data_IF_128114917345
#
_entry.id   IF_128114917345
#
_cell.length_a   1.000
_cell.length_b   1.000
_cell.length_c   1.000
_cell.angle_alpha   90.00
_cell.angle_beta   90.00
_cell.angle_gamma   90.00
#
_symmetry.space_group_name_H-M   'P 1'
#
loop_
_entity.id
_entity.type
_entity.pdbx_description
1 polymer ?
#
# COMPACT_ATOMS: atom_id res chain seq x y z
N UNK A 1 -15.14 -14.39 11.12
CA UNK A 1 -14.92 -15.78 10.95
C UNK A 1 -15.43 -16.32 9.88
N UNK A 2 -15.33 -16.44 8.41
CA UNK A 2 -16.40 -17.21 7.68
C UNK A 2 -16.01 -18.61 7.30
N UNK A 3 -14.84 -18.61 6.67
CA UNK A 3 -14.50 -20.37 6.32
C UNK A 3 -14.03 -21.64 7.07
N UNK A 4 -14.33 -22.16 7.00
CA UNK A 4 -13.58 -23.22 7.99
C UNK A 4 -12.22 -23.57 7.30
N UNK A 5 -11.02 -23.48 8.86
CA UNK A 5 -9.90 -23.19 9.31
C UNK A 5 -9.18 -24.47 8.22
N UNK A 6 -9.31 -25.55 8.40
CA UNK A 6 -8.52 -26.42 7.71
C UNK A 6 -8.79 -26.40 6.53
N UNK A 7 -9.82 -25.73 5.91
CA UNK A 7 -9.77 -25.85 4.22
C UNK A 7 -8.86 -24.43 4.16
N UNK A 8 -9.08 -23.48 5.26
CA UNK A 8 -8.10 -22.32 4.83
C UNK A 8 -6.66 -22.82 4.58
N UNK A 9 -6.32 -23.44 5.61
CA UNK A 9 -4.90 -24.02 5.88
C UNK A 9 -4.28 -24.73 4.84
N UNK A 10 -5.59 -25.51 4.18
CA UNK A 10 -4.96 -26.21 2.93
C UNK A 10 -4.91 -25.66 1.71
N UNK A 11 -5.93 -24.15 1.56
CA UNK A 11 -6.13 -23.56 -0.03
C UNK A 11 -4.46 -22.86 0.30
N UNK A 12 -4.15 -21.97 0.97
CA UNK A 12 -2.85 -21.46 1.52
C UNK A 12 -1.97 -21.93 1.39
N UNK A 13 -1.83 -23.52 1.85
CA UNK A 13 -0.18 -24.35 1.20
C UNK A 13 -0.73 -24.68 -0.04
N UNK A 14 -1.92 -24.76 -0.30
CA UNK A 14 -1.52 -24.97 -2.26
C UNK A 14 -1.79 -24.04 -3.13
N UNK A 15 -1.88 -23.30 -2.48
CA UNK A 15 -1.78 -21.58 -3.40
C UNK A 15 -0.23 -21.11 -2.97
N UNK A 16 0.66 -21.91 -2.18
CA UNK A 16 1.75 -21.20 -1.78
C UNK A 16 2.22 -19.68 -0.74
N UNK A 17 0.73 -19.41 -0.36
CA UNK A 17 0.70 -18.20 0.28
C UNK A 17 1.05 -16.58 -0.98
N UNK A 18 0.82 -16.91 -1.74
CA UNK A 18 0.85 -16.33 -3.20
C UNK A 18 -0.52 -16.34 -3.25
N UNK A 19 -0.44 -14.08 -3.71
CA UNK A 19 -2.43 -14.10 -4.40
C UNK A 19 -2.92 -15.04 -5.35
N UNK A 20 -4.02 -15.28 -5.71
CA UNK A 20 -4.02 -15.71 -6.41
C UNK A 20 -4.44 -14.74 -8.10
N UNK A 21 -4.87 -13.54 -7.81
CA UNK A 21 -4.61 -12.25 -8.65
C UNK A 21 -3.99 -12.01 -9.33
N UNK A 22 -2.84 -11.81 -8.26
CA UNK A 22 -1.13 -11.00 -9.43
C UNK A 22 0.17 -12.06 -8.31
N UNK A 23 -0.64 -13.15 -8.00
CA UNK A 23 0.38 -14.07 -7.75
C UNK A 23 1.93 -13.87 -7.10
N UNK A 24 1.53 -12.55 -6.44
CA UNK A 24 2.70 -12.52 -5.59
C UNK A 24 3.22 -13.26 -4.08
N UNK A 25 4.37 -13.38 -3.73
CA UNK A 25 4.23 -13.90 -2.72
C UNK A 25 4.00 -13.30 -1.16
N UNK A 26 2.95 -13.61 -0.97
CA UNK A 26 2.36 -12.71 0.54
C UNK A 26 3.33 -13.23 1.99
N UNK A 27 3.43 -14.07 1.86
CA UNK A 27 3.95 -14.71 2.97
C UNK A 27 2.62 -14.42 4.46
N UNK A 28 2.49 -13.69 5.51
CA UNK A 28 1.18 -13.36 6.58
C UNK A 28 0.15 -12.61 5.96
N UNK A 29 0.56 -11.59 4.76
CA UNK A 29 -0.27 -10.51 4.02
C UNK A 29 -0.96 -10.83 3.22
N UNK A 30 -1.74 -11.57 3.67
CA UNK A 30 -2.57 -12.98 2.99
C UNK A 30 -3.70 -12.84 3.57
N UNK A 31 -5.16 -12.75 2.82
CA UNK A 31 -6.23 -12.83 3.61
C UNK A 31 -7.41 -13.58 1.84
N UNK A 32 -7.83 -14.55 3.00
CA UNK A 32 -9.21 -15.14 2.23
C UNK A 32 -10.63 -14.46 1.87
N UNK A 33 -11.00 -14.07 0.68
CA UNK A 33 -12.04 -12.90 0.43
C UNK A 33 -13.13 -13.91 -0.12
N UNK A 34 -14.51 -13.66 -0.12
CA UNK A 34 -15.70 -14.23 -0.94
C UNK A 34 -15.68 -13.85 -2.23
N UNK A 35 -15.54 -14.72 -2.99
CA UNK A 35 -15.75 -14.72 -4.50
C UNK A 35 -16.67 -13.75 -5.01
N UNK A 36 -18.43 -14.67 -4.16
CA UNK A 36 -19.45 -14.04 -4.11
C UNK A 36 -19.85 -13.37 -2.64
N UNK A 37 -19.66 -11.87 -2.81
CA UNK A 37 -19.73 -11.13 -1.19
C UNK A 37 -21.23 -11.96 -0.35
N UNK A 38 -20.94 -11.91 0.51
CA UNK A 38 -22.15 -11.85 1.58
C UNK A 38 -23.18 -11.72 1.28
N UNK A 39 -23.12 -9.86 1.28
CA UNK A 39 -24.58 -9.42 1.07
C UNK A 39 -25.33 -9.49 -0.17
N UNK A 40 -24.11 -10.22 -1.19
CA UNK A 40 -24.88 -10.75 -2.78
C UNK A 40 -25.44 -12.00 -2.97
N UNK A 41 -25.58 -13.25 -1.24
CA UNK A 41 -25.51 -14.26 -1.23
C UNK A 41 -24.41 -15.55 -1.90
N UNK A 42 -23.08 -14.74 -1.37
CA UNK A 42 -22.20 -15.44 -0.87
C UNK A 42 -22.60 -16.75 -0.01
N UNK A 43 -21.91 -18.03 0.06
CA UNK A 43 -21.53 -18.94 1.14
C UNK A 43 -20.40 -18.81 1.91
N UNK A 44 -20.05 -19.67 2.75
CA UNK A 44 -19.32 -19.89 3.71
C UNK A 44 -18.36 -20.62 2.94
N UNK A 45 -18.64 -21.44 2.11
CA UNK A 45 -18.13 -23.08 1.45
C UNK A 45 -16.44 -22.43 1.13
N UNK A 46 -15.33 -23.04 0.94
CA UNK A 46 -14.05 -23.07 0.72
C UNK A 46 -13.94 -22.71 -0.51
N UNK A 47 -14.97 -23.08 -1.72
CA UNK A 47 -15.28 -22.81 -3.17
C UNK A 47 -15.33 -21.44 -3.46
N UNK A 48 -16.33 -20.31 -2.62
CA UNK A 48 -16.63 -19.27 -2.53
C UNK A 48 -14.96 -18.62 -1.87
N UNK A 49 -14.53 -19.38 -1.67
CA UNK A 49 -13.31 -18.24 -0.82
C UNK A 49 -11.81 -18.66 -2.26
N UNK A 50 -11.26 -16.94 -1.60
CA UNK A 50 -9.98 -16.85 -2.65
C UNK A 50 -9.23 -16.03 -1.86
N UNK A 51 -8.04 -16.81 -1.87
CA UNK A 51 -6.34 -15.98 -0.97
C UNK A 51 -5.98 -15.03 -2.52
N UNK A 52 -5.93 -13.83 -1.31
CA UNK A 52 -5.34 -12.50 -2.11
C UNK A 52 -4.39 -11.60 -1.24
N UNK A 53 -3.40 -10.84 -1.69
CA UNK A 53 -3.21 -9.73 -0.86
C UNK A 53 -3.90 -8.86 -0.53
N UNK A 54 -3.55 -7.82 0.37
CA UNK A 54 -4.29 -6.78 0.95
C UNK A 54 -4.79 -5.74 -0.06
N UNK A 55 -3.70 -5.42 -0.90
CA UNK A 55 -3.86 -4.58 -2.37
C UNK A 55 -5.20 -5.39 -3.36
N UNK A 56 -4.92 -6.14 -3.71
CA UNK A 56 -5.87 -7.14 -4.37
C UNK A 56 -6.96 -7.63 -3.64
N UNK A 57 -7.05 -7.56 -2.42
CA UNK A 57 -8.24 -7.71 -1.41
C UNK A 57 -9.09 -5.63 -1.77
N UNK A 58 -8.72 -5.10 -1.31
CA UNK A 58 -9.04 -3.59 -1.48
C UNK A 58 -9.47 -3.28 -2.82
N UNK A 59 -8.92 -3.57 -4.10
CA UNK A 59 -8.78 -3.40 -5.47
C UNK A 59 -10.34 -4.33 -5.98
N UNK A 60 -10.46 -5.35 -5.61
CA UNK A 60 -11.62 -6.20 -6.00
C UNK A 60 -13.30 -5.70 -5.67
N UNK A 61 -13.36 -4.79 -4.30
CA UNK A 61 -14.10 -4.59 -3.97
C UNK A 61 -13.71 -2.55 -3.85
N UNK A 62 -13.23 -1.72 -4.63
CA UNK A 62 -12.75 -0.64 -4.88
C UNK A 62 -13.77 0.11 -5.85
N UNK A 63 -14.63 -0.68 -7.15
CA UNK A 63 -14.94 -0.35 -7.87
C UNK A 63 -16.28 0.73 -7.65
N UNK A 64 -16.55 1.94 -8.22
CA UNK A 64 -17.46 2.58 -8.21
C UNK A 64 -18.50 2.76 -8.84
N UNK A 65 -19.61 2.52 -8.91
CA UNK A 65 -20.27 2.50 -9.94
C UNK A 65 -20.66 4.34 -10.57
N UNK A 66 -20.55 5.11 -9.53
CA UNK A 66 -21.03 6.21 -9.67
C UNK A 66 -19.71 7.01 -10.35
N UNK A 67 -18.61 6.33 -9.82
CA UNK A 67 -16.99 6.62 -11.10
C UNK A 67 -16.42 5.83 -11.57
N UNK A 68 -16.70 5.69 -12.66
CA UNK A 68 -16.26 3.94 -13.26
C UNK A 68 -14.72 4.35 -13.53
N UNK A 69 -13.96 3.72 -12.56
CA UNK A 69 -12.46 3.53 -13.52
C UNK A 69 -12.28 2.15 -13.74
N UNK A 70 -11.61 1.79 -14.97
CA UNK A 70 -11.15 0.43 -15.37
C UNK A 70 -11.98 -0.36 -15.48
N UNK A 71 -12.06 -1.83 -15.02
CA UNK A 71 -13.43 -2.64 -14.94
C UNK A 71 -13.45 -3.60 -13.72
N UNK A 72 -14.67 -3.65 -13.34
CA UNK A 72 -14.75 -4.39 -12.48
C UNK A 72 -14.36 -5.78 -11.83
N UNK A 73 -14.19 -6.10 -11.32
CA UNK A 73 -14.26 -7.83 -10.93
C UNK A 73 -15.48 -8.61 -10.89
N UNK A 74 -15.47 -9.81 -11.63
CA UNK A 74 -16.80 -10.14 -11.50
C UNK A 74 -15.78 -11.59 -11.01
N UNK A 75 -17.42 -12.50 -10.35
CA UNK A 75 -17.16 -13.49 -9.57
C UNK A 75 -16.28 -14.77 -10.35
N UNK A 76 -16.98 -14.86 -11.92
CA UNK A 76 -16.09 -15.42 -13.00
C UNK A 76 -15.11 -15.50 -13.12
N UNK A 77 -14.67 -14.55 -13.01
CA UNK A 77 -13.08 -14.16 -13.59
C UNK A 77 -12.83 -14.25 -11.82
N UNK A 78 -12.86 -14.09 -10.85
CA UNK A 78 -12.02 -14.65 -10.09
C UNK A 78 -11.85 -15.85 -9.68
N UNK A 79 -13.13 -16.70 -9.73
CA UNK A 79 -13.25 -18.22 -9.98
C UNK A 79 -12.11 -18.56 -11.01
N UNK A 80 -11.82 -18.24 -12.38
CA UNK A 80 -10.96 -18.22 -13.07
C UNK A 80 -9.09 -18.17 -12.55
N UNK A 81 -9.09 -16.91 -12.32
CA UNK A 81 -7.69 -16.59 -11.06
C UNK A 81 -7.33 -17.74 -10.17
N UNK A 82 -8.59 -18.12 -9.09
CA UNK A 82 -7.77 -18.91 -8.39
C UNK A 82 -7.74 -20.48 -8.86
N UNK A 83 -8.49 -20.92 -10.06
CA UNK A 83 -8.45 -22.28 -10.81
C UNK A 83 -6.73 -21.90 -11.32
N UNK A 84 -6.79 -21.42 -12.25
CA UNK A 84 -5.82 -21.07 -12.62
C UNK A 84 -4.51 -21.38 -12.35
N UNK A 85 -4.56 -20.42 -10.91
CA UNK A 85 -3.23 -20.39 -9.72
C UNK A 85 -2.51 -21.63 -9.54
N UNK A 86 -3.91 -22.24 -8.97
CA UNK A 86 -3.92 -23.25 -7.87
C UNK A 86 -3.20 -24.26 -9.19
N UNK A 87 -3.58 -24.13 -10.50
CA UNK A 87 -3.37 -25.71 -11.38
C UNK A 87 -1.74 -25.38 -12.01
N UNK A 88 -1.17 -23.74 -11.74
CA UNK A 88 0.00 -24.20 -11.71
C UNK A 88 0.80 -24.13 -10.52
N UNK A 89 0.52 -23.52 -9.60
CA UNK A 89 0.80 -24.31 -8.27
C UNK A 89 1.11 -26.26 -8.57
N UNK A 90 0.29 -26.67 -8.82
CA UNK A 90 0.39 -27.90 -8.95
C UNK A 90 0.71 -28.88 -9.97
N UNK A 91 1.14 -28.02 -11.26
CA UNK A 91 1.45 -28.30 -12.54
C UNK A 91 3.22 -28.17 -12.72
N UNK A 92 3.31 -26.95 -12.16
CA UNK A 92 4.69 -25.81 -12.63
C UNK A 92 5.12 -26.00 -10.99
N UNK A 93 5.98 -26.42 -10.18
CA UNK A 93 6.57 -26.11 -9.01
C UNK A 93 7.68 -25.33 -9.84
N UNK A 94 8.72 -25.51 -10.58
CA UNK A 94 9.57 -24.86 -10.98
C UNK A 94 9.38 -23.03 -11.04
N UNK A 95 8.17 -22.91 -11.49
CA UNK A 95 8.13 -21.29 -11.46
C UNK A 95 8.01 -20.69 -10.07
N UNK A 96 7.62 -21.64 -8.84
CA UNK A 96 7.69 -21.54 -7.87
C UNK A 96 9.37 -21.21 -6.87
N UNK A 97 9.94 -21.87 -7.81
CA UNK A 97 11.61 -22.02 -7.62
C UNK A 97 12.26 -20.53 -7.98
N UNK A 98 12.16 -20.64 -8.92
CA UNK A 98 12.57 -19.50 -9.91
C UNK A 98 12.60 -18.13 -9.58
N UNK A 99 11.06 -17.72 -9.21
CA UNK A 99 10.90 -16.10 -8.91
C UNK A 99 11.52 -16.06 -7.20
N UNK A 100 12.88 -15.18 -7.45
CA UNK A 100 13.40 -14.53 -6.00
C UNK A 100 12.17 -14.19 -5.24
N UNK A 101 12.26 -14.50 -3.79
CA UNK A 101 11.07 -14.67 -2.83
C UNK A 101 11.20 -12.95 -2.57
N UNK A 102 11.36 -11.76 -3.10
CA UNK A 102 10.95 -10.56 -3.07
C UNK A 102 9.43 -10.36 -1.82
N UNK A 103 9.86 -10.80 -0.63
CA UNK A 103 8.61 -10.24 -0.08
C UNK A 103 8.79 -9.09 0.01
N UNK A 104 7.51 -8.62 -1.53
CA UNK A 104 7.14 -7.34 -1.69
C UNK A 104 5.96 -7.30 -0.71
N UNK A 105 5.74 -6.29 -0.23
CA UNK A 105 4.28 -5.61 0.34
C UNK A 105 3.56 -5.22 -0.48
N UNK A 106 4.37 -4.69 -1.35
CA UNK A 106 3.33 -3.88 -2.55
C UNK A 106 3.08 -2.17 -2.66
N UNK A 107 2.95 -1.79 -3.60
CA UNK A 107 3.31 -0.20 -3.74
C UNK A 107 2.32 0.61 -3.39
N UNK A 108 1.40 0.14 -2.53
CA UNK A 108 0.70 1.16 -1.69
C UNK A 108 1.06 0.77 -0.33
N UNK A 109 0.76 -0.40 0.37
CA UNK A 109 1.48 -0.71 1.75
C UNK A 109 3.08 -0.66 2.13
N UNK A 110 3.89 -0.10 0.77
CA UNK A 110 5.16 0.51 0.89
C UNK A 110 5.39 1.93 0.80
N UNK A 111 4.41 2.12 0.30
CA UNK A 111 4.33 3.97 0.19
C UNK A 111 3.09 4.15 1.71
N UNK A 112 2.55 3.22 2.79
CA UNK A 112 2.40 3.52 3.93
C UNK A 112 3.46 3.74 4.87
N UNK A 113 4.51 2.50 4.43
CA UNK A 113 5.62 2.29 5.12
C UNK A 113 6.38 3.41 5.07
N UNK A 114 6.58 3.65 3.85
CA UNK A 114 7.31 5.13 3.68
C UNK A 114 6.52 6.39 4.15
N UNK A 115 5.53 6.67 4.15
CA UNK A 115 4.64 7.76 5.11
C UNK A 115 4.91 7.59 6.69
N UNK A 116 4.60 6.41 7.22
CA UNK A 116 4.92 6.27 8.63
C UNK A 116 6.43 7.06 8.99
N UNK A 117 7.35 6.29 8.18
CA UNK A 117 9.11 6.37 8.70
C UNK A 117 9.11 8.40 8.69
N UNK A 118 8.15 9.15 7.29
CA UNK A 118 8.34 10.23 7.08
C UNK A 118 8.02 10.74 8.46
N UNK A 119 6.75 10.35 9.18
CA UNK A 119 6.28 11.18 9.81
C UNK A 119 7.21 10.75 11.10
N UNK A 120 7.87 9.82 11.75
CA UNK A 120 8.87 10.09 12.46
C UNK A 120 10.01 11.10 11.94
N UNK A 121 10.46 11.29 10.73
CA UNK A 121 11.00 12.10 10.53
C UNK A 121 10.82 13.73 10.82
N UNK A 122 9.45 14.05 10.31
CA UNK A 122 8.33 14.90 10.80
C UNK A 122 9.14 15.22 12.70
N UNK A 123 8.61 14.36 13.31
CA UNK A 123 8.69 14.31 14.68
C UNK A 123 9.86 15.19 15.14
N UNK A 124 11.33 14.74 14.55
CA UNK A 124 12.57 15.34 14.59
C UNK A 124 12.84 16.62 14.01
N UNK A 125 11.97 17.73 13.97
CA UNK A 125 12.60 18.79 13.32
C UNK A 125 13.84 19.24 13.48
N UNK A 126 14.49 19.18 13.95
CA UNK A 126 15.97 19.44 14.52
C UNK A 126 17.17 19.61 13.16
N UNK A 127 17.42 20.09 12.52
CA UNK A 127 18.25 20.17 11.48
C UNK A 127 19.59 19.26 12.05
N UNK A 128 20.20 20.55 13.42
CA UNK A 128 20.92 19.45 13.55
C UNK A 128 21.01 18.30 14.21
N UNK A 129 20.21 17.63 14.45
CA UNK A 129 19.87 16.10 14.75
C UNK A 129 19.49 15.32 13.42
N UNK A 130 19.17 15.65 12.16
CA UNK A 130 18.70 15.04 10.65
C UNK A 130 19.82 14.23 10.40
N UNK A 131 19.80 13.20 11.25
CA UNK A 131 20.47 11.57 10.09
C UNK A 131 19.44 10.93 8.97
N UNK A 132 18.28 11.47 8.91
CA UNK A 132 17.27 10.98 8.04
C UNK A 132 16.72 12.39 7.12
N UNK A 133 16.65 12.10 5.85
CA UNK A 133 15.77 13.06 4.92
C UNK A 133 14.49 12.38 4.52
N UNK A 134 13.54 13.46 4.19
CA UNK A 134 12.32 12.53 3.67
C UNK A 134 12.78 11.69 2.46
N UNK A 135 11.36 10.96 2.36
CA UNK A 135 11.73 9.71 1.23
C UNK A 135 10.77 9.86 0.73
N UNK A 136 10.85 9.54 -0.83
CA UNK A 136 10.02 9.67 -2.34
C UNK A 136 9.75 8.66 -3.00
N UNK A 137 10.47 7.76 -2.71
CA UNK A 137 11.07 6.16 -3.73
C UNK A 137 9.82 5.49 -3.34
N UNK A 138 9.05 5.20 -2.54
CA UNK A 138 7.73 4.21 -2.66
C UNK A 138 6.47 5.44 -3.47
N UNK A 139 6.23 6.39 -3.18
CA UNK A 139 5.33 7.31 -4.17
C UNK A 139 5.70 7.26 -5.61
N UNK A 140 6.59 7.72 -6.13
CA UNK A 140 7.58 7.30 -7.59
C UNK A 140 6.98 5.64 -7.87
N UNK A 141 7.35 5.09 -7.48
CA UNK A 141 7.21 3.56 -7.08
C UNK A 141 5.40 3.21 -7.54
N UNK A 142 4.62 4.06 -6.78
CA UNK A 142 3.06 3.92 -6.48
C UNK A 142 2.99 4.67 -7.88
N UNK A 143 3.42 5.71 -8.76
CA UNK A 143 3.04 6.40 -9.43
C UNK A 143 2.99 5.48 -10.95
N UNK A 144 4.56 4.90 -11.21
CA UNK A 144 4.82 3.89 -11.99
C UNK A 144 4.01 3.01 -12.54
N UNK A 145 3.89 2.40 -11.23
CA UNK A 145 2.81 0.64 -11.18
C UNK A 145 0.99 1.10 -11.41
N UNK A 146 1.02 2.48 -11.28
CA UNK A 146 -0.44 3.22 -11.84
C UNK A 146 -1.53 3.38 -10.19
N UNK A 147 -0.83 2.39 -8.95
CA UNK A 147 -1.51 2.44 -8.21
C UNK A 147 -2.00 3.69 -7.18
N UNK A 148 -1.41 4.57 -7.33
CA UNK A 148 -1.88 6.05 -7.46
C UNK A 148 -3.11 6.55 -7.88
N UNK A 149 -3.38 6.21 -9.42
CA UNK A 149 -4.40 6.56 -10.33
C UNK A 149 -5.81 5.69 -9.79
N UNK A 150 -5.58 4.69 -8.91
CA UNK A 150 -6.96 3.83 -8.29
C UNK A 150 -7.67 4.28 -7.58
N UNK A 151 -6.83 4.70 -6.26
CA UNK A 151 -7.33 5.98 -5.20
C UNK A 151 -8.58 6.79 -5.62
N UNK A 152 -9.37 6.84 -4.63
CA UNK A 152 -10.35 7.83 -4.62
C UNK A 152 -9.85 9.55 -4.38
N UNK A 153 -10.12 9.96 -5.25
CA UNK A 153 -9.82 11.49 -5.40
C UNK A 153 -9.02 12.22 -3.95
N UNK A 154 -9.90 12.02 -2.75
CA UNK A 154 -9.58 12.40 -1.68
C UNK A 154 -8.46 12.07 -1.01
N UNK A 155 -8.36 10.46 -1.37
CA UNK A 155 -7.32 9.87 -0.34
C UNK A 155 -6.07 10.17 -1.60
N UNK A 156 -6.43 10.40 -2.89
CA UNK A 156 -5.12 10.62 -3.97
C UNK A 156 -4.71 11.77 -3.50
N UNK A 157 -5.16 13.33 -3.24
CA UNK A 157 -5.09 14.88 -3.19
C UNK A 157 -4.26 14.44 -1.50
N UNK A 158 -5.09 14.14 -0.62
CA UNK A 158 -3.70 13.39 0.67
C UNK A 158 -2.94 12.79 0.48
N UNK A 159 -2.42 12.01 -0.38
CA UNK A 159 -1.22 11.68 -0.70
C UNK A 159 -0.31 12.85 -1.17
N UNK A 160 -0.67 13.75 -2.63
CA UNK A 160 -0.14 14.03 -2.99
C UNK A 160 0.54 15.53 -2.09
N UNK A 161 -0.78 16.03 -1.84
CA UNK A 161 -0.28 17.18 -0.49
C UNK A 161 0.46 16.34 1.09
N UNK A 162 0.94 15.65 1.09
CA UNK A 162 1.74 15.30 2.04
C UNK A 162 3.32 15.36 1.86
N UNK A 163 3.42 15.02 0.15
CA UNK A 163 4.57 14.65 -0.68
C UNK A 163 4.91 16.48 -1.18
N UNK A 164 4.05 17.62 -1.35
CA UNK A 164 4.36 18.48 -1.93
C UNK A 164 5.09 19.32 -0.29
N UNK A 165 4.48 19.09 0.66
CA UNK A 165 4.41 19.50 1.70
C UNK A 165 5.97 18.76 2.26
N UNK A 166 6.25 18.01 2.51
CA UNK A 166 7.65 17.01 2.41
C UNK A 166 8.83 17.61 1.51
N UNK A 167 8.33 18.08 0.13
CA UNK A 167 9.69 18.28 -0.46
C UNK A 167 9.42 19.63 -0.28
N UNK A 168 8.26 20.91 -0.55
CA UNK A 168 9.14 22.29 0.40
C UNK A 168 9.65 22.35 1.18
N UNK A 169 9.68 21.34 2.30
CA UNK A 169 10.61 21.28 3.72
C UNK A 169 12.09 20.95 3.14
N UNK A 170 12.14 20.04 2.32
CA UNK A 170 13.46 19.31 1.66
C UNK A 170 14.28 20.18 1.24
N UNK A 171 13.75 21.17 0.24
CA UNK A 171 14.36 22.16 -0.59
C UNK A 171 14.74 23.21 0.74
N UNK A 172 13.97 23.48 1.80
CA UNK A 172 14.32 24.81 2.59
C UNK A 172 15.69 24.39 3.22
N UNK A 173 15.82 22.85 3.62
CA UNK A 173 16.93 22.60 3.77
C UNK A 173 18.17 22.23 3.11
N UNK A 174 17.76 21.77 1.87
CA UNK A 174 19.21 21.68 0.75
C UNK A 174 19.65 23.14 0.63
N UNK A 175 18.57 24.21 0.37
CA UNK A 175 18.67 25.42 0.16
C UNK A 175 19.64 26.13 1.23
N UNK A 176 19.27 25.74 2.83
CA UNK A 176 20.71 26.35 3.99
C UNK A 176 21.59 26.07 3.84
N UNK A 177 21.98 24.63 3.18
CA UNK A 177 22.83 23.63 3.55
C UNK A 177 23.95 24.26 1.73
N UNK A 178 23.53 25.05 1.31
CA UNK A 178 24.17 25.69 -0.27
C UNK A 178 24.79 27.23 0.69
N UNK A 179 24.67 27.39 1.64
CA UNK A 179 24.50 28.73 1.82
C UNK A 179 26.25 28.40 3.13
N UNK A 180 27.15 29.29 3.25
CA UNK A 180 28.21 28.72 3.63
C UNK A 180 27.59 29.09 5.72
N UNK A 181 28.22 28.09 6.17
CA UNK A 181 27.94 28.33 7.90
C UNK A 181 28.24 29.60 8.50
N UNK A 182 26.66 29.93 9.12
CA UNK A 182 26.84 31.43 9.93
C UNK A 182 27.06 32.62 9.19
N UNK A 183 26.76 32.43 7.81
CA UNK A 183 25.54 33.43 7.45
C UNK A 183 24.27 33.79 7.34
N UNK A 184 23.62 35.05 6.93
CA UNK A 184 22.35 34.99 7.18
C UNK A 184 21.55 34.44 6.69
N UNK A 185 21.73 33.81 5.37
CA UNK A 185 20.96 32.95 4.83
C UNK A 185 20.88 31.44 5.14
N UNK A 186 22.32 31.18 5.52
CA UNK A 186 22.01 29.70 6.41
C UNK A 186 20.96 30.12 7.70
N UNK A 187 21.62 30.73 8.81
CA UNK A 187 20.92 30.82 9.31
C UNK A 187 18.95 31.27 9.78
N UNK A 188 18.89 31.83 8.36
CA UNK A 188 17.38 31.87 8.26
C UNK A 188 16.96 30.16 7.59
N UNK A 189 17.42 30.04 6.85
CA UNK A 189 16.92 28.57 6.16
C UNK A 189 16.88 27.58 7.47
N UNK A 190 18.16 27.57 8.30
CA UNK A 190 18.60 26.59 9.33
C UNK A 190 17.32 27.14 10.85
N UNK A 191 16.68 28.04 10.68
CA UNK A 191 15.77 28.59 12.02
C UNK A 191 14.03 28.26 10.93
N UNK A 192 14.23 28.29 9.59
CA UNK A 192 12.68 27.81 9.24
C UNK A 192 12.50 26.44 8.88
N UNK A 193 13.32 25.77 8.81
CA UNK A 193 13.40 24.40 8.06
C UNK A 193 12.84 23.37 9.21
N UNK A 194 13.08 23.76 10.62
CA UNK A 194 12.10 22.87 11.67
C UNK A 194 10.90 23.13 11.60
N UNK A 195 10.31 24.21 11.26
CA UNK A 195 8.99 24.44 11.11
C UNK A 195 8.31 23.75 10.11
N UNK A 196 8.65 23.93 8.96
CA UNK A 196 8.96 23.29 7.52
C UNK A 196 8.30 22.08 8.00
N UNK A 197 9.26 20.98 8.55
CA UNK A 197 9.51 19.50 8.72
C UNK A 197 8.26 19.20 9.74
N UNK A 198 8.23 20.19 10.67
CA UNK A 198 7.14 20.33 11.59
C UNK A 198 5.60 20.30 11.00
N UNK A 199 5.26 21.19 10.12
CA UNK A 199 4.11 21.74 9.61
C UNK A 199 3.61 20.70 8.72
N UNK A 200 5.03 20.12 8.18
CA UNK A 200 4.56 18.69 7.00
C UNK A 200 3.64 17.33 7.72
N UNK A 201 3.88 17.05 9.09
CA UNK A 201 3.88 16.00 9.96
C UNK A 201 2.30 15.74 9.63
N UNK A 202 0.84 16.62 9.76
CA UNK A 202 -0.38 16.23 9.27
C UNK A 202 -0.43 15.99 8.56
N UNK A 203 0.02 16.47 7.27
CA UNK A 203 -0.69 15.94 5.63
C UNK A 203 -0.16 14.53 5.85
N UNK A 204 1.46 13.98 6.19
CA UNK A 204 1.68 12.56 6.09
C UNK A 204 0.83 11.96 7.14
N UNK A 205 0.79 12.02 8.32
CA UNK A 205 -0.16 11.46 9.13
C UNK A 205 -1.77 10.78 8.68
N UNK A 206 -2.40 12.47 7.99
CA UNK A 206 -3.61 12.33 7.26
C UNK A 206 -3.93 11.09 6.30
N UNK A 207 -2.80 11.36 5.39
CA UNK A 207 -2.45 10.81 4.18
C UNK A 207 -2.11 8.69 4.01
N UNK A 208 -1.10 8.81 5.46
CA UNK A 208 -1.01 7.48 6.00
C UNK A 208 -2.41 7.22 6.21
N UNK A 209 -3.21 7.16 7.71
CA UNK A 209 -4.22 7.20 7.93
C UNK A 209 -5.62 7.07 6.49
N UNK A 210 -5.61 7.25 5.88
CA UNK A 210 -6.32 7.59 4.52
C UNK A 210 -6.04 6.33 3.92
N UNK A 211 -4.61 6.10 3.56
CA UNK A 211 -4.37 4.97 2.81
C UNK A 211 -4.59 3.25 3.45
N UNK A 212 -4.06 3.94 5.14
CA UNK A 212 -4.60 2.21 5.67
C UNK A 212 -5.93 2.16 5.83
N UNK A 213 -6.86 3.08 5.92
CA UNK A 213 -8.28 2.92 5.51
C UNK A 213 -8.76 2.20 4.77
N UNK A 214 -7.97 3.20 3.53
CA UNK A 214 -8.30 2.19 2.53
C UNK A 214 -8.38 0.84 2.15
N UNK A 215 -6.71 0.24 2.41
CA UNK A 215 -6.19 -1.36 3.21
C UNK A 215 -7.33 -1.93 3.81
N UNK A 216 -7.76 -1.20 4.81
CA UNK A 216 -8.28 -1.62 5.68
C UNK A 216 -9.94 -1.79 5.82
N UNK A 217 -10.95 -0.80 4.97
CA UNK A 217 -11.87 -0.63 5.04
C UNK A 217 -12.14 -1.89 3.69
N UNK A 218 -12.07 -3.11 4.05
CA UNK A 218 -13.21 -4.52 3.27
C UNK A 218 -12.94 -5.55 4.30
N UNK A 219 -11.43 -5.94 5.20
CA UNK A 219 -11.83 -6.95 6.04
C UNK A 219 -12.90 -6.76 6.94
N UNK A 220 -14.28 -7.81 6.98
CA UNK A 220 -15.26 -7.47 7.76
C UNK A 220 -14.69 -7.31 9.02
N UNK A 221 -15.13 -6.15 10.10
CA UNK A 221 -14.71 -6.43 11.52
C UNK A 221 -15.40 -7.17 11.92
N UNK A 222 -14.85 -8.03 13.01
CA UNK A 222 -14.61 -9.14 13.72
C UNK A 222 -16.03 -9.75 13.99
#
# INVERSE_FOLDING_TARGET
MAFPRDLVSKLLARCHRRCCVCHRFCGIKIETDHIVPKEQGGSDDIENAIPVCFECHAEIHSYNDQHPRGRKFLPDELRQHKEQWLKICDERPDVLVSVHRAADVGPLQALIDELALNGKVAARPNVQDQGARFHDAQLRRAIEVGSIAILRDEIREAVLDAYVAMDAASQIVDSAWRHPKGSNSWAEGVNEAPRRIKDAQPQITKAQEELLKFLATESPVV
#
